data_IF_521299568865
#
_entry.id   IF_521299568865
#
_cell.length_a   1.000
_cell.length_b   1.000
_cell.length_c   1.000
_cell.angle_alpha   90.00
_cell.angle_beta   90.00
_cell.angle_gamma   90.00
#
_symmetry.space_group_name_H-M   'P 1'
#
loop_
_entity.id
_entity.type
_entity.pdbx_description
1 polymer ?
#
# COMPACT_ATOMS: atom_id res chain seq x y z
N UNK A 1 -50.90 -21.29 -12.00
CA UNK A 1 -50.47 -22.30 -11.25
C UNK A 1 -49.08 -22.54 -11.71
N UNK A 2 -47.92 -22.84 -11.40
CA UNK A 2 -47.55 -23.38 -9.95
C UNK A 2 -46.58 -22.68 -9.83
N UNK A 3 -46.31 -22.66 -8.30
CA UNK A 3 -45.31 -22.29 -6.98
C UNK A 3 -44.85 -23.47 -6.72
N UNK A 4 -43.56 -24.13 -6.29
CA UNK A 4 -42.97 -24.22 -4.89
C UNK A 4 -41.43 -23.98 -4.83
N UNK A 5 -41.30 -22.79 -3.72
CA UNK A 5 -41.12 -23.04 -2.18
C UNK A 5 -40.11 -23.94 -2.24
N UNK A 6 -39.09 -23.40 -1.49
CA UNK A 6 -38.39 -22.68 0.02
C UNK A 6 -37.21 -24.11 0.16
N UNK A 7 -36.24 -23.70 0.77
CA UNK A 7 -35.64 -24.10 1.89
C UNK A 7 -34.23 -23.84 1.96
N UNK A 8 -34.30 -22.68 2.96
CA UNK A 8 -32.82 -22.65 3.90
C UNK A 8 -33.23 -23.22 5.59
N UNK A 9 -32.38 -23.67 6.61
CA UNK A 9 -30.91 -23.22 6.79
C UNK A 9 -30.07 -23.82 7.29
N UNK A 10 -28.93 -23.82 7.46
CA UNK A 10 -28.31 -24.24 8.73
C UNK A 10 -27.08 -23.79 8.63
N UNK A 11 -27.12 -23.28 10.28
CA UNK A 11 -26.01 -22.88 11.26
C UNK A 11 -25.30 -23.66 11.68
N UNK A 12 -23.55 -23.31 11.55
CA UNK A 12 -22.38 -24.08 12.60
C UNK A 12 -21.68 -22.85 13.22
N UNK A 13 -22.06 -22.64 14.28
CA UNK A 13 -20.75 -21.92 15.00
C UNK A 13 -19.84 -23.04 15.36
N UNK A 14 -18.60 -23.02 15.44
CA UNK A 14 -17.72 -23.43 16.69
C UNK A 14 -16.76 -22.42 17.08
N UNK A 15 -16.90 -21.88 18.24
CA UNK A 15 -15.90 -21.40 18.78
C UNK A 15 -14.69 -22.22 19.42
N UNK A 16 -13.35 -21.85 19.47
CA UNK A 16 -12.20 -22.28 19.88
C UNK A 16 -11.77 -21.06 20.45
N UNK A 17 -11.96 -21.16 21.95
CA UNK A 17 -10.82 -20.29 22.94
C UNK A 17 -9.50 -20.77 23.86
N UNK A 18 -8.72 -20.17 23.48
CA UNK A 18 -7.45 -20.05 24.31
C UNK A 18 -7.07 -21.35 25.14
N UNK A 19 -5.57 -21.77 24.84
CA UNK A 19 -4.71 -21.93 26.55
C UNK A 19 -3.07 -21.75 26.08
N UNK A 20 -2.25 -20.89 26.44
CA UNK A 20 -1.51 -21.14 27.12
C UNK A 20 -0.05 -22.05 26.89
N UNK A 21 1.28 -22.23 27.27
CA UNK A 21 2.24 -22.35 27.71
C UNK A 21 3.92 -21.61 27.58
N UNK A 22 4.05 -21.47 28.29
CA UNK A 22 5.88 -20.70 28.46
C UNK A 22 6.97 -22.18 27.98
N UNK A 23 8.05 -21.53 27.43
CA UNK A 23 9.10 -21.96 28.34
C UNK A 23 10.40 -21.13 27.96
N UNK A 24 10.51 -19.96 28.41
CA UNK A 24 12.21 -20.23 29.48
C UNK A 24 13.80 -20.14 28.81
N UNK A 25 14.26 -19.03 28.72
CA UNK A 25 15.68 -18.81 28.54
C UNK A 25 16.44 -19.77 28.82
N UNK A 26 17.77 -19.72 28.19
CA UNK A 26 19.22 -20.25 28.37
C UNK A 26 20.40 -19.23 27.45
N UNK A 27 20.76 -18.66 28.53
CA UNK A 27 22.16 -17.78 28.16
C UNK A 27 23.24 -18.77 28.36
N UNK A 28 24.12 -18.67 27.88
CA UNK A 28 25.28 -19.76 28.05
C UNK A 28 26.84 -18.10 27.92
N UNK A 29 27.14 -17.72 28.75
CA UNK A 29 28.34 -17.20 28.77
C UNK A 29 29.09 -17.97 29.16
N UNK A 30 30.74 -18.25 27.82
CA UNK A 30 32.00 -18.68 29.15
C UNK A 30 33.19 -18.27 27.99
N UNK A 31 34.46 -17.99 28.19
CA UNK A 31 35.50 -17.05 28.27
C UNK A 31 36.94 -17.43 27.69
N UNK A 32 37.46 -15.93 27.24
CA UNK A 32 39.07 -15.65 27.71
C UNK A 32 39.98 -17.29 27.48
N UNK A 33 40.50 -17.20 26.37
CA UNK A 33 42.44 -17.28 26.53
C UNK A 33 43.28 -15.59 26.27
N UNK A 34 44.31 -15.66 27.08
CA UNK A 34 44.83 -14.30 27.22
C UNK A 34 46.25 -14.83 26.21
N UNK A 35 47.34 -14.67 25.96
CA UNK A 35 48.94 -15.14 25.40
C UNK A 35 49.09 -14.43 24.14
N UNK A 36 50.40 -13.62 23.40
CA UNK A 36 51.13 -13.48 24.66
C UNK A 36 52.44 -12.42 23.49
N UNK A 37 52.81 -11.96 23.32
CA UNK A 37 53.84 -11.51 22.52
C UNK A 37 55.17 -11.71 22.41
N UNK A 38 55.51 -11.93 20.70
CA UNK A 38 56.79 -11.93 20.31
C UNK A 38 56.95 -11.02 19.41
N UNK A 39 57.69 -9.92 19.49
CA UNK A 39 58.65 -9.10 18.46
C UNK A 39 59.91 -10.33 17.83
N UNK A 40 60.23 -9.73 16.35
CA UNK A 40 61.50 -10.45 15.62
C UNK A 40 61.69 -9.71 14.55
N UNK A 41 62.32 -8.93 14.52
CA UNK A 41 62.96 -8.20 13.54
C UNK A 41 64.08 -8.75 11.98
N UNK A 42 63.72 -7.85 11.11
CA UNK A 42 65.01 -8.04 10.01
C UNK A 42 65.81 -8.31 9.50
N UNK A 43 66.17 -9.44 8.41
CA UNK A 43 67.72 -9.03 7.71
C UNK A 43 67.50 -9.25 6.30
N UNK A 44 67.92 -8.53 5.62
CA UNK A 44 68.30 -8.18 3.95
C UNK A 44 69.21 -9.32 3.45
N UNK A 45 68.27 -9.75 2.20
CA UNK A 45 68.45 -9.42 0.96
C UNK A 45 69.28 -10.57 -0.51
N UNK A 46 69.03 -10.21 -1.44
CA UNK A 46 69.17 -9.35 -2.79
C UNK A 46 68.21 -9.70 -3.52
N UNK A 47 67.92 -8.51 -4.24
CA UNK A 47 67.01 -8.34 -5.31
C UNK A 47 67.77 -9.47 -6.36
N UNK A 48 66.99 -10.35 -7.31
CA UNK A 48 66.99 -10.62 -8.63
C UNK A 48 65.83 -9.72 -9.27
N UNK A 49 66.12 -9.07 -10.74
CA UNK A 49 65.54 -8.21 -11.52
C UNK A 49 65.31 -8.80 -12.64
N UNK A 50 64.08 -9.31 -13.18
CA UNK A 50 63.86 -9.14 -14.92
C UNK A 50 62.26 -9.05 -14.80
N UNK A 51 62.44 -7.59 -15.70
CA UNK A 51 61.37 -7.74 -16.64
C UNK A 51 59.75 -8.04 -16.59
N UNK A 52 59.19 -6.59 -15.93
CA UNK A 52 58.21 -6.43 -16.90
C UNK A 52 57.21 -6.30 -17.35
N UNK A 53 55.52 -6.33 -17.54
CA UNK A 53 54.78 -5.71 -17.68
C UNK A 53 53.54 -5.35 -17.58
N UNK A 54 52.60 -4.80 -17.33
CA UNK A 54 51.21 -3.67 -16.58
C UNK A 54 50.25 -4.81 -17.15
N UNK A 55 49.52 -4.76 -15.18
CA UNK A 55 47.72 -4.20 -16.04
C UNK A 55 47.30 -3.82 -14.52
N UNK A 56 47.30 -2.82 -14.40
CA UNK A 56 45.79 -2.10 -14.38
C UNK A 56 44.93 -1.73 -12.81
N UNK A 57 44.29 -0.97 -12.57
CA UNK A 57 43.61 -1.13 -11.74
C UNK A 57 41.96 -2.20 -11.96
N UNK A 58 42.16 -2.87 -10.59
CA UNK A 58 40.50 -3.61 -10.66
C UNK A 58 40.38 -3.42 -8.94
N UNK A 59 39.15 -2.40 -8.90
CA UNK A 59 38.28 -2.09 -7.40
C UNK A 59 37.43 -3.47 -7.57
N UNK A 60 37.39 -4.21 -6.45
CA UNK A 60 36.85 -5.22 -5.84
C UNK A 60 36.20 -4.79 -5.69
N UNK A 61 35.12 -4.43 -6.64
CA UNK A 61 33.40 -4.42 -6.11
C UNK A 61 32.94 -5.74 -5.40
N UNK A 62 32.15 -5.55 -4.14
CA UNK A 62 31.59 -6.97 -3.25
C UNK A 62 31.03 -7.28 -4.50
N UNK A 63 31.00 -8.22 -4.75
CA UNK A 63 29.82 -9.24 -6.16
C UNK A 63 28.58 -9.66 -4.83
N UNK A 64 27.83 -8.90 -5.20
CA UNK A 64 26.19 -9.02 -4.14
C UNK A 64 26.01 -10.71 -4.39
N UNK A 65 26.09 -11.52 -3.77
CA UNK A 65 25.77 -13.28 -3.85
C UNK A 65 24.31 -12.88 -3.70
N UNK A 66 23.91 -12.82 -4.80
CA UNK A 66 22.12 -13.10 -5.30
C UNK A 66 22.05 -14.53 -4.10
N UNK A 67 20.99 -14.70 -3.58
CA UNK A 67 20.48 -15.64 -2.98
C UNK A 67 20.04 -17.06 -4.46
N UNK A 68 20.09 -17.92 -4.45
CA UNK A 68 19.42 -18.71 -5.79
C UNK A 68 18.22 -18.94 -5.68
N UNK A 69 17.39 -19.10 -6.57
CA UNK A 69 15.60 -19.01 -6.48
C UNK A 69 15.04 -20.33 -6.40
N UNK A 70 14.50 -20.41 -5.04
CA UNK A 70 13.73 -21.28 -4.16
C UNK A 70 13.10 -22.15 -5.02
N UNK A 71 13.49 -23.08 -5.35
CA UNK A 71 12.93 -24.13 -6.50
C UNK A 71 11.62 -24.37 -6.60
N UNK A 72 10.53 -24.82 -7.06
CA UNK A 72 9.31 -25.45 -7.23
C UNK A 72 9.17 -27.01 -7.29
N UNK A 73 8.40 -27.27 -6.21
CA UNK A 73 8.61 -28.95 -6.59
C UNK A 73 7.80 -29.65 -7.59
N UNK A 74 7.85 -30.23 -8.33
CA UNK A 74 7.48 -30.98 -9.06
C UNK A 74 7.62 -32.65 -8.06
N UNK A 75 6.16 -32.69 -8.07
CA UNK A 75 5.44 -34.02 -6.97
C UNK A 75 5.60 -35.38 -8.24
N UNK A 76 6.05 -36.72 -7.57
CA UNK A 76 5.95 -37.76 -8.52
C UNK A 76 5.02 -38.73 -7.80
N UNK A 77 4.47 -39.58 -8.24
CA UNK A 77 3.26 -40.18 -8.23
C UNK A 77 3.72 -41.64 -7.26
N UNK A 78 5.02 -41.53 -6.86
CA UNK A 78 5.24 -42.62 -6.04
C UNK A 78 5.94 -41.80 -4.52
N UNK A 79 5.49 -40.37 -4.49
CA UNK A 79 5.78 -39.91 -3.13
C UNK A 79 6.73 -38.97 -3.55
N UNK A 80 7.84 -39.27 -4.40
CA UNK A 80 8.90 -38.65 -4.65
C UNK A 80 8.91 -37.35 -4.79
N UNK A 81 9.78 -36.00 -5.00
CA UNK A 81 9.86 -34.89 -5.39
C UNK A 81 11.04 -34.50 -6.01
N UNK A 82 10.96 -33.74 -7.40
CA UNK A 82 11.94 -32.90 -7.83
C UNK A 82 11.77 -31.68 -7.56
N UNK A 83 13.27 -30.95 -7.21
CA UNK A 83 13.26 -29.58 -7.50
C UNK A 83 13.61 -29.06 -8.41
N UNK A 84 12.73 -27.86 -9.36
CA UNK A 84 12.77 -27.63 -10.47
C UNK A 84 12.99 -26.19 -10.70
N UNK A 85 13.47 -25.68 -11.47
CA UNK A 85 13.54 -24.39 -11.51
C UNK A 85 12.20 -24.16 -12.50
N UNK A 86 11.82 -24.61 -13.75
CA UNK A 86 10.91 -24.50 -14.11
C UNK A 86 10.54 -25.72 -15.29
N UNK A 87 9.11 -26.48 -15.56
CA UNK A 87 8.24 -27.31 -16.63
C UNK A 87 7.73 -26.81 -16.99
N UNK A 88 7.92 -27.42 -18.51
CA UNK A 88 7.06 -27.78 -19.60
C UNK A 88 6.25 -28.76 -19.64
N UNK A 89 5.08 -28.98 -20.09
CA UNK A 89 4.44 -30.17 -20.58
C UNK A 89 4.29 -30.35 -22.05
N UNK A 90 4.81 -31.38 -22.48
CA UNK A 90 4.94 -31.48 -23.88
C UNK A 90 4.24 -33.18 -24.56
N UNK A 91 2.78 -32.70 -24.21
CA UNK A 91 2.02 -34.27 -24.66
C UNK A 91 1.84 -35.31 -23.67
N UNK A 92 3.03 -36.42 -23.40
CA UNK A 92 2.94 -37.09 -22.70
C UNK A 92 4.21 -36.94 -21.99
N UNK A 93 4.91 -36.03 -22.28
CA UNK A 93 6.16 -36.18 -21.75
C UNK A 93 6.25 -34.73 -20.89
N UNK A 94 6.74 -34.42 -19.51
CA UNK A 94 7.36 -33.36 -19.01
C UNK A 94 8.31 -33.11 -19.26
N UNK A 95 8.96 -31.97 -19.76
CA UNK A 95 10.89 -31.16 -19.55
C UNK A 95 11.11 -30.34 -19.08
N UNK A 96 11.34 -30.50 -17.98
CA UNK A 96 12.05 -29.70 -16.43
C UNK A 96 13.17 -29.35 -16.63
N UNK A 97 13.41 -28.06 -15.80
CA UNK A 97 14.79 -28.05 -15.18
C UNK A 97 15.24 -28.45 -13.52
N UNK A 98 15.97 -29.11 -13.92
CA UNK A 98 16.35 -29.78 -12.56
C UNK A 98 17.70 -28.79 -11.60
N UNK A 99 17.09 -28.39 -10.61
CA UNK A 99 18.08 -27.29 -9.93
C UNK A 99 18.90 -27.93 -8.94
N UNK A 100 18.95 -29.24 -8.87
CA UNK A 100 19.90 -30.27 -7.87
C UNK A 100 20.97 -30.76 -9.41
N UNK A 101 20.79 -31.43 -10.25
CA UNK A 101 21.75 -31.63 -11.51
C UNK A 101 21.71 -30.37 -12.29
N UNK A 102 21.26 -29.18 -11.96
CA UNK A 102 21.79 -27.79 -13.27
C UNK A 102 21.07 -28.51 -14.76
N UNK A 103 20.67 -29.25 -14.94
CA UNK A 103 20.59 -29.73 -16.51
C UNK A 103 18.76 -29.61 -17.05
N UNK A 104 18.19 -29.89 -18.03
CA UNK A 104 17.00 -30.11 -18.47
C UNK A 104 16.97 -31.70 -18.43
N UNK A 105 15.62 -32.31 -18.08
CA UNK A 105 15.14 -33.61 -18.16
C UNK A 105 13.86 -33.85 -18.07
N UNK A 106 13.81 -35.36 -18.85
CA UNK A 106 12.39 -35.51 -19.79
C UNK A 106 11.62 -36.42 -18.78
N UNK A 107 10.63 -36.72 -18.29
CA UNK A 107 10.20 -37.61 -17.38
C UNK A 107 8.25 -37.85 -18.13
N UNK A 108 7.69 -39.06 -18.23
CA UNK A 108 6.39 -38.91 -18.64
C UNK A 108 5.88 -38.38 -17.82
N UNK A 109 4.61 -37.65 -18.51
CA UNK A 109 3.65 -36.67 -17.85
C UNK A 109 2.70 -37.44 -16.19
N UNK A 110 2.67 -38.83 -16.88
CA UNK A 110 1.59 -40.08 -15.93
C UNK A 110 2.68 -40.27 -14.19
N UNK A 111 3.46 -39.99 -14.77
CA UNK A 111 4.51 -40.23 -13.41
C UNK A 111 4.69 -38.67 -12.75
N UNK A 112 4.07 -37.43 -12.64
CA UNK A 112 3.37 -36.60 -11.91
C UNK A 112 2.42 -36.80 -11.50
N UNK A 113 2.40 -36.59 -9.54
CA UNK A 113 1.10 -36.26 -8.94
C UNK A 113 1.10 -34.55 -9.43
N UNK A 114 0.06 -34.01 -10.19
CA UNK A 114 -0.32 -32.69 -10.70
C UNK A 114 -1.14 -32.28 -9.55
N UNK A 115 -2.04 -32.40 -8.82
CA UNK A 115 -2.66 -32.55 -7.88
C UNK A 115 -1.73 -32.31 -6.48
N UNK A 116 -1.12 -33.27 -6.35
CA UNK A 116 0.34 -32.44 -5.25
C UNK A 116 1.20 -31.60 -5.59
N UNK A 117 1.27 -31.39 -6.94
CA UNK A 117 1.94 -29.96 -7.41
C UNK A 117 1.65 -29.12 -7.16
N UNK A 118 0.63 -28.61 -7.99
CA UNK A 118 -0.50 -27.79 -7.68
C UNK A 118 -0.41 -27.30 -6.38
N UNK A 119 -0.51 -28.51 -5.50
CA UNK A 119 -1.10 -27.70 -3.87
C UNK A 119 0.07 -27.44 -3.62
N UNK A 120 1.56 -27.86 -3.87
CA UNK A 120 2.57 -27.53 -3.22
C UNK A 120 3.15 -25.99 -3.60
N UNK A 121 2.87 -25.59 -5.25
CA UNK A 121 2.65 -24.45 -6.03
C UNK A 121 2.04 -23.15 -5.31
N UNK A 122 0.95 -23.79 -5.13
CA UNK A 122 0.27 -23.01 -4.16
C UNK A 122 0.56 -22.29 -2.82
N UNK A 123 0.70 -23.25 -2.03
CA UNK A 123 1.56 -23.16 -0.60
C UNK A 123 2.69 -22.79 -0.53
N UNK A 124 3.92 -22.79 -1.54
CA UNK A 124 4.58 -21.97 -1.67
C UNK A 124 4.49 -20.32 -2.54
N UNK A 125 3.50 -20.00 -3.16
CA UNK A 125 2.95 -18.74 -3.30
C UNK A 125 2.93 -17.85 -2.10
N UNK A 126 1.77 -18.82 -1.60
CA UNK A 126 1.50 -18.14 -0.09
C UNK A 126 2.51 -17.89 0.89
N UNK A 127 3.11 -18.72 1.03
CA UNK A 127 4.38 -18.24 1.59
C UNK A 127 5.09 -17.32 1.41
N UNK A 128 5.34 -17.12 0.16
CA UNK A 128 6.02 -15.85 -0.91
C UNK A 128 5.45 -14.96 -0.77
N UNK A 129 3.80 -14.31 -0.52
CA UNK A 129 3.76 -13.84 -0.14
C UNK A 129 3.03 -13.12 1.24
N UNK A 130 2.98 -14.07 1.64
CA UNK A 130 3.33 -13.66 3.16
C UNK A 130 4.54 -13.22 3.61
N UNK A 131 5.50 -14.12 3.21
CA UNK A 131 6.81 -13.59 3.63
C UNK A 131 7.44 -12.33 2.85
N UNK A 132 6.95 -12.06 1.62
CA UNK A 132 7.09 -10.27 1.46
C UNK A 132 6.32 -9.54 1.68
N UNK A 133 5.39 -9.83 2.06
CA UNK A 133 4.42 -8.65 3.29
C UNK A 133 4.77 -8.06 4.44
N UNK A 134 5.07 -9.60 5.03
CA UNK A 134 6.00 -9.53 6.18
C UNK A 134 7.59 -8.46 5.95
N UNK A 135 8.56 -8.93 5.21
CA UNK A 135 9.29 -8.40 4.74
C UNK A 135 9.14 -6.78 4.03
N UNK A 136 7.86 -6.40 3.48
CA UNK A 136 7.27 -4.96 3.07
C UNK A 136 7.24 -4.48 4.52
N UNK A 137 5.92 -4.92 5.62
CA UNK A 137 6.30 -4.47 6.60
C UNK A 137 7.41 -4.08 7.63
N UNK A 138 8.25 -5.20 7.44
CA UNK A 138 9.34 -4.96 8.53
C UNK A 138 10.14 -4.10 7.89
N UNK A 139 10.25 -3.73 6.64
CA UNK A 139 11.27 -2.84 6.04
C UNK A 139 10.71 -1.64 5.63
N UNK A 140 9.48 -1.15 6.25
CA UNK A 140 8.07 0.06 6.17
C UNK A 140 8.16 0.12 8.09
N UNK A 141 8.17 -0.86 8.71
CA UNK A 141 8.79 -0.70 10.25
C UNK A 141 10.04 -0.41 10.23
N UNK A 142 11.41 -0.78 10.09
CA UNK A 142 13.05 -0.53 10.15
C UNK A 142 13.07 0.91 9.24
N UNK A 143 12.08 1.36 8.39
CA UNK A 143 11.95 2.63 7.59
C UNK A 143 11.64 3.79 8.45
N UNK A 144 10.29 2.75 9.53
CA UNK A 144 9.89 4.26 10.53
C UNK A 144 10.92 4.28 11.80
N UNK A 145 11.27 2.61 12.41
CA UNK A 145 12.51 3.15 13.44
C UNK A 145 13.38 3.95 13.45
N UNK A 146 14.27 3.98 12.25
CA UNK A 146 15.47 5.35 12.60
C UNK A 146 14.92 6.45 12.26
N UNK A 147 13.57 7.17 12.63
CA UNK A 147 13.30 8.39 12.33
C UNK A 147 13.69 9.06 13.42
N UNK A 148 14.53 9.25 13.52
CA UNK A 148 14.46 10.19 15.21
C UNK A 148 14.22 11.43 13.89
N UNK A 149 12.58 11.73 13.92
CA UNK A 149 11.98 12.85 13.78
C UNK A 149 11.19 13.49 14.94
N UNK A 150 11.48 14.78 15.41
CA UNK A 150 11.27 15.29 16.79
C UNK A 150 9.72 14.90 16.66
N UNK A 151 9.38 13.93 18.07
CA UNK A 151 8.27 13.08 18.16
C UNK A 151 7.02 13.86 18.47
N UNK A 152 6.85 15.20 18.24
CA UNK A 152 6.17 15.87 19.28
C UNK A 152 5.81 17.45 17.87
N UNK A 153 5.44 16.63 16.76
CA UNK A 153 5.39 18.00 15.98
C UNK A 153 3.78 18.65 16.26
N UNK A 154 4.06 20.03 17.26
CA UNK A 154 2.67 21.03 17.88
C UNK A 154 2.07 21.41 16.85
N UNK A 155 0.87 21.23 16.35
CA UNK A 155 0.13 21.56 15.67
C UNK A 155 -1.00 22.81 16.05
N UNK A 156 -0.87 22.85 17.29
CA UNK A 156 -1.42 24.03 18.15
C UNK A 156 -0.63 24.20 19.20
N UNK A 157 -1.17 24.95 20.13
CA UNK A 157 -0.52 24.96 21.70
C UNK A 157 -1.42 23.51 22.52
N UNK A 158 -0.29 22.99 22.82
CA UNK A 158 -0.36 21.60 23.66
C UNK A 158 -1.17 20.57 22.93
N UNK A 159 -1.16 20.54 21.67
CA UNK A 159 -1.41 19.58 20.63
C UNK A 159 -0.80 18.88 19.68
N UNK A 160 -0.30 17.76 19.63
CA UNK A 160 0.78 17.32 19.07
C UNK A 160 0.02 16.10 18.41
N UNK A 161 0.79 16.45 16.64
CA UNK A 161 -0.15 15.03 16.15
C UNK A 161 1.18 13.69 15.95
N UNK A 162 0.39 12.81 16.08
CA UNK A 162 0.56 11.19 15.92
C UNK A 162 2.30 11.06 15.33
N UNK A 163 2.64 10.08 15.83
CA UNK A 163 3.85 10.00 15.38
C UNK A 163 4.58 9.27 13.73
N UNK A 164 3.23 8.35 13.82
CA UNK A 164 2.83 7.04 12.98
C UNK A 164 2.45 7.63 11.38
N UNK A 165 2.87 6.82 10.73
CA UNK A 165 2.23 7.45 8.91
C UNK A 165 1.27 7.80 8.89
N UNK A 166 0.31 8.22 8.39
CA UNK A 166 -1.07 8.41 8.69
C UNK A 166 -1.53 10.30 8.07
N UNK A 167 -2.60 9.71 7.75
CA UNK A 167 -3.52 11.40 7.40
C UNK A 167 -4.56 11.45 8.45
N UNK A 168 -4.09 13.10 8.76
CA UNK A 168 -4.85 13.10 10.40
C UNK A 168 -6.04 14.59 9.90
N UNK A 169 -6.82 14.94 10.42
CA UNK A 169 -7.69 15.93 10.41
C UNK A 169 -7.68 16.78 11.90
N UNK A 170 -7.75 17.94 12.13
CA UNK A 170 -7.85 18.44 13.10
C UNK A 170 -9.28 19.57 13.11
N UNK A 171 -9.60 19.11 14.26
CA UNK A 171 -11.03 19.39 14.56
C UNK A 171 -11.00 20.45 15.80
N UNK A 172 -10.58 21.84 16.13
CA UNK A 172 -10.12 22.01 17.32
C UNK A 172 -8.54 21.72 18.06
N UNK A 173 -9.09 21.22 18.81
CA UNK A 173 -7.91 20.51 19.28
C UNK A 173 -7.74 18.49 19.37
N UNK A 174 -8.85 18.21 18.38
CA UNK A 174 -8.96 17.13 18.83
C UNK A 174 -8.17 16.61 17.14
N UNK A 175 -7.09 16.10 17.35
CA UNK A 175 -6.46 15.51 15.94
C UNK A 175 -7.49 13.91 15.65
N UNK A 176 -7.90 13.44 14.69
CA UNK A 176 -8.31 12.34 14.20
C UNK A 176 -7.51 11.83 13.05
N UNK A 177 -7.62 10.42 13.13
CA UNK A 177 -6.62 9.61 12.22
C UNK A 177 -8.19 9.58 11.20
N UNK A 178 -7.62 9.49 9.49
CA UNK A 178 -8.35 9.55 8.40
C UNK A 178 -8.19 8.04 8.27
N UNK A 179 -9.29 7.38 7.75
CA UNK A 179 -9.35 5.94 7.09
C UNK A 179 -9.69 6.33 5.76
N UNK A 180 -8.97 5.57 4.93
CA UNK A 180 -9.16 5.46 3.36
C UNK A 180 -10.38 4.11 3.32
N UNK A 181 -11.66 4.47 2.55
CA UNK A 181 -12.73 3.84 2.33
C UNK A 181 -12.11 3.36 0.39
N UNK A 182 -12.42 2.45 0.22
CA UNK A 182 -12.17 1.69 -1.40
C UNK A 182 -13.62 2.40 -2.44
N UNK A 183 -13.63 2.83 -3.04
CA UNK A 183 -14.24 3.60 -4.41
C UNK A 183 -14.73 2.60 -5.06
N UNK A 184 -15.74 2.78 -5.86
CA UNK A 184 -16.21 1.41 -6.80
C UNK A 184 -16.10 2.86 -8.16
N UNK A 185 -15.26 2.38 -9.46
CA UNK A 185 -15.68 3.00 -10.50
C UNK A 185 -16.44 2.72 -11.56
N UNK A 186 -17.43 3.75 -11.63
CA UNK A 186 -18.44 3.43 -12.72
C UNK A 186 -18.49 4.56 -14.50
N UNK A 187 -18.32 3.52 -15.27
CA UNK A 187 -18.25 4.16 -16.48
C UNK A 187 -19.62 4.26 -16.89
N UNK A 188 -20.08 5.61 -17.84
CA UNK A 188 -21.20 5.78 -18.38
C UNK A 188 -21.01 5.05 -19.75
N UNK A 189 -21.62 3.70 -19.81
CA UNK A 189 -22.20 2.90 -20.79
C UNK A 189 -22.30 3.52 -22.34
N UNK A 190 -23.04 4.41 -21.83
CA UNK A 190 -24.34 5.43 -22.74
C UNK A 190 -23.64 6.24 -23.85
N UNK A 191 -21.82 6.72 -24.08
CA UNK A 191 -21.67 7.04 -25.00
C UNK A 191 -20.81 6.10 -25.80
N UNK A 192 -20.41 5.23 -25.04
CA UNK A 192 -19.37 4.24 -25.75
C UNK A 192 -19.40 3.63 -27.11
N UNK A 193 -20.79 3.65 -27.26
CA UNK A 193 -21.69 2.82 -28.50
C UNK A 193 -21.30 3.65 -29.83
N UNK A 194 -21.19 5.12 -29.38
CA UNK A 194 -20.85 5.85 -30.82
C UNK A 194 -19.28 5.74 -31.04
N UNK A 195 -18.74 4.54 -30.86
CA UNK A 195 -16.80 4.35 -30.83
C UNK A 195 -17.31 3.80 -32.66
N UNK A 196 -17.81 2.64 -33.05
CA UNK A 196 -17.74 2.22 -34.52
C UNK A 196 -18.52 2.32 -35.27
N UNK A 197 -19.52 4.14 -35.72
CA UNK A 197 -19.34 4.18 -36.73
C UNK A 197 -19.38 5.61 -37.14
N UNK A 198 -18.99 6.30 -36.25
CA UNK A 198 -18.27 7.66 -36.89
C UNK A 198 -16.40 8.23 -36.75
N UNK A 199 -15.52 7.03 -36.81
CA UNK A 199 -14.73 7.29 -36.71
C UNK A 199 -13.87 8.51 -36.15
N UNK A 200 -14.65 9.37 -35.44
CA UNK A 200 -13.59 11.18 -34.47
C UNK A 200 -13.32 10.23 -33.39
N UNK A 201 -12.18 10.85 -33.31
CA UNK A 201 -11.31 10.71 -32.14
C UNK A 201 -11.77 10.67 -30.69
N UNK A 202 -11.62 10.07 -29.74
CA UNK A 202 -11.83 10.18 -28.17
C UNK A 202 -13.10 11.27 -27.50
N UNK A 203 -14.30 10.76 -27.66
CA UNK A 203 -15.34 10.99 -26.55
C UNK A 203 -14.71 11.19 -24.99
N UNK A 204 -15.40 12.46 -24.52
CA UNK A 204 -15.12 12.30 -22.85
C UNK A 204 -15.74 11.02 -22.57
N UNK A 205 -15.24 10.34 -22.01
CA UNK A 205 -15.87 9.72 -20.38
C UNK A 205 -15.85 10.14 -19.09
N UNK A 206 -17.12 10.49 -18.71
CA UNK A 206 -17.71 10.31 -17.55
C UNK A 206 -17.73 8.99 -16.74
N UNK A 207 -16.70 9.23 -15.75
CA UNK A 207 -16.66 8.12 -14.93
C UNK A 207 -16.90 8.73 -13.60
N UNK A 208 -18.12 8.32 -13.03
CA UNK A 208 -18.76 8.44 -11.01
C UNK A 208 -17.93 7.76 -9.89
N UNK A 209 -16.89 8.30 -9.16
CA UNK A 209 -16.13 7.33 -8.38
C UNK A 209 -17.86 7.35 -7.27
N UNK A 210 -17.86 6.02 -6.95
CA UNK A 210 -19.07 5.58 -5.91
C UNK A 210 -18.44 4.96 -4.57
N UNK A 211 -18.95 5.70 -3.45
CA UNK A 211 -17.99 5.71 -2.21
C UNK A 211 -19.20 4.91 -1.02
N UNK A 212 -18.81 3.67 -0.81
CA UNK A 212 -19.95 2.80 0.09
C UNK A 212 -20.67 3.54 1.15
N UNK A 213 -21.58 3.42 1.88
CA UNK A 213 -22.14 4.01 2.78
C UNK A 213 -22.76 5.12 2.57
N UNK A 214 -23.81 5.80 2.91
CA UNK A 214 -24.65 6.97 3.09
C UNK A 214 -23.87 8.28 3.76
N UNK A 215 -23.03 7.74 4.70
CA UNK A 215 -22.36 8.96 5.13
C UNK A 215 -20.84 8.16 5.70
N UNK A 216 -19.80 9.48 6.08
CA UNK A 216 -18.61 9.41 6.09
C UNK A 216 -18.70 8.70 7.82
N UNK A 217 -17.63 7.84 8.29
CA UNK A 217 -17.30 7.84 9.81
C UNK A 217 -16.68 8.42 10.49
N UNK A 218 -15.86 9.17 10.04
CA UNK A 218 -15.37 10.16 10.21
C UNK A 218 -16.22 11.25 10.22
N UNK A 219 -16.23 12.55 11.33
CA UNK A 219 -17.24 13.79 11.36
C UNK A 219 -16.06 14.51 12.20
N UNK A 220 -16.16 16.26 11.68
CA UNK A 220 -15.99 17.24 12.04
C UNK A 220 -16.82 18.31 11.93
N UNK A 221 -16.80 19.30 13.14
CA UNK A 221 -17.61 20.27 13.07
C UNK A 221 -17.58 21.59 13.16
N UNK A 222 -15.94 21.68 12.11
CA UNK A 222 -15.57 22.71 11.63
C UNK A 222 -15.89 22.83 10.18
N UNK A 223 -15.65 24.10 9.76
CA UNK A 223 -15.95 24.82 8.55
C UNK A 223 -13.92 24.90 7.87
N UNK A 224 -13.10 24.94 9.15
CA UNK A 224 -12.26 25.54 8.54
C UNK A 224 -11.23 24.15 8.65
N UNK A 225 -11.55 23.00 7.70
CA UNK A 225 -10.94 21.78 8.00
C UNK A 225 -9.29 22.27 7.72
N UNK A 226 -8.63 21.31 8.33
CA UNK A 226 -7.44 21.77 8.81
C UNK A 226 -6.80 20.14 8.76
N UNK A 227 -5.67 19.54 7.52
CA UNK A 227 -5.36 18.47 7.51
C UNK A 227 -3.65 18.28 7.63
N UNK A 228 -3.44 17.19 8.12
CA UNK A 228 -1.80 16.66 7.98
C UNK A 228 -1.44 15.02 7.63
N UNK A 229 -0.61 15.18 6.51
CA UNK A 229 -0.49 13.91 6.16
C UNK A 229 0.94 13.55 6.48
N UNK A 230 1.58 12.72 7.09
CA UNK A 230 2.48 12.04 7.21
C UNK A 230 3.08 11.02 6.38
N UNK A 231 3.65 11.45 5.04
CA UNK A 231 3.92 9.94 4.01
C UNK A 231 5.21 9.42 4.43
N UNK A 232 4.96 8.01 4.09
CA UNK A 232 5.96 6.97 4.40
C UNK A 232 7.31 7.53 3.57
N UNK A 233 7.30 7.20 2.42
CA UNK A 233 8.42 7.61 1.58
C UNK A 233 8.52 9.17 1.67
N UNK A 234 8.42 9.70 2.31
CA UNK A 234 8.89 11.24 1.99
C UNK A 234 8.67 11.64 1.16
N UNK A 235 7.80 11.52 0.01
CA UNK A 235 6.92 12.16 -1.03
C UNK A 235 6.22 13.03 -1.26
N UNK A 236 6.03 14.41 -2.26
CA UNK A 236 4.98 15.15 -1.96
C UNK A 236 4.15 14.98 -2.79
N UNK A 237 2.53 14.59 -1.79
CA UNK A 237 1.55 13.92 -2.50
C UNK A 237 0.82 14.76 -3.06
N UNK A 238 0.19 14.65 -4.07
CA UNK A 238 -0.86 15.12 -5.04
C UNK A 238 -2.23 14.62 -4.28
N UNK A 239 -2.98 15.99 -3.72
CA UNK A 239 -4.07 15.82 -2.90
C UNK A 239 -4.99 16.43 -3.80
N UNK A 240 -6.31 16.31 -4.00
CA UNK A 240 -7.90 17.06 -4.24
C UNK A 240 -8.60 16.77 -3.47
N UNK A 241 -9.57 17.58 -2.90
CA UNK A 241 -10.76 17.51 -1.92
C UNK A 241 -11.78 17.47 -2.61
N UNK A 242 -12.88 16.96 -2.34
CA UNK A 242 -14.18 16.60 -3.33
C UNK A 242 -15.25 16.67 -2.30
N UNK A 243 -16.07 17.17 -3.05
CA UNK A 243 -17.39 17.23 -2.02
C UNK A 243 -18.37 16.15 -2.72
N UNK A 244 -18.78 14.93 -1.94
CA UNK A 244 -19.89 13.99 -2.25
C UNK A 244 -21.28 14.27 -2.30
N UNK A 245 -21.48 13.71 -3.12
CA UNK A 245 -23.34 13.86 -3.05
C UNK A 245 -23.49 12.60 -2.28
N UNK A 246 -24.76 12.42 -1.38
CA UNK A 246 -24.93 11.09 -1.37
C UNK A 246 -26.23 10.76 -2.20
N UNK A 247 -26.68 9.76 -3.11
CA UNK A 247 -27.13 8.98 -3.49
C UNK A 247 -28.16 7.61 -2.84
N UNK A 248 -29.07 7.75 -2.34
CA UNK A 248 -29.50 6.74 -1.91
C UNK A 248 -28.41 6.16 -0.38
N UNK A 249 -27.97 5.07 -0.42
CA UNK A 249 -26.83 4.35 0.33
C UNK A 249 -25.33 4.47 -0.25
N UNK A 250 -25.15 5.38 -1.20
CA UNK A 250 -23.90 5.36 -1.37
C UNK A 250 -23.42 6.91 -1.26
N UNK A 251 -22.48 7.58 -1.76
CA UNK A 251 -21.61 8.84 -1.70
C UNK A 251 -20.85 8.82 -2.95
N UNK A 252 -21.32 9.77 -4.14
CA UNK A 252 -20.93 9.61 -5.30
C UNK A 252 -20.05 11.09 -5.77
N UNK A 253 -18.89 10.78 -6.53
CA UNK A 253 -18.02 11.87 -6.75
C UNK A 253 -17.73 11.74 -8.29
N UNK A 254 -18.41 13.19 -9.21
CA UNK A 254 -17.91 12.80 -10.17
C UNK A 254 -16.61 13.41 -10.84
N UNK A 255 -15.81 12.42 -11.12
CA UNK A 255 -14.75 12.55 -12.15
C UNK A 255 -15.18 12.60 -13.61
N UNK A 256 -14.83 13.56 -14.17
CA UNK A 256 -15.32 14.17 -15.75
C UNK A 256 -14.19 14.37 -16.68
N UNK A 257 -14.28 14.00 -17.85
CA UNK A 257 -13.42 13.95 -19.28
C UNK A 257 -12.01 13.91 -19.45
N UNK A 258 -11.60 12.74 -19.11
CA UNK A 258 -10.02 12.55 -20.36
C UNK A 258 -10.64 13.66 -21.86
N UNK A 259 -9.85 14.59 -21.65
CA UNK A 259 -9.81 15.04 -22.78
C UNK A 259 -8.25 14.35 -23.90
N UNK A 260 -8.16 14.93 -25.18
CA UNK A 260 -7.25 14.13 -25.95
C UNK A 260 -5.75 13.90 -25.52
N UNK A 261 -5.41 14.58 -24.55
CA UNK A 261 -4.20 14.85 -23.96
C UNK A 261 -4.49 13.72 -22.55
N UNK A 262 -5.49 13.60 -21.90
CA UNK A 262 -5.11 12.63 -21.43
C UNK A 262 -5.47 12.75 -19.66
N UNK A 263 -5.49 14.29 -19.56
CA UNK A 263 -6.76 15.02 -18.03
C UNK A 263 -7.42 15.09 -17.92
N UNK A 264 -7.85 14.99 -16.39
CA UNK A 264 -9.27 14.57 -15.68
C UNK A 264 -9.09 16.03 -14.90
N UNK A 265 -10.33 16.12 -15.06
CA UNK A 265 -10.80 17.64 -14.37
C UNK A 265 -12.10 17.54 -13.36
N UNK A 266 -11.97 17.68 -12.71
CA UNK A 266 -13.29 17.68 -11.35
C UNK A 266 -14.01 18.88 -11.69
N UNK A 267 -15.48 18.70 -11.99
CA UNK A 267 -16.12 19.48 -12.51
C UNK A 267 -17.31 19.94 -11.05
N UNK A 268 -17.32 20.92 -10.57
CA UNK A 268 -18.34 21.51 -9.63
C UNK A 268 -18.06 21.03 -7.93
N UNK A 269 -16.78 20.46 -7.97
CA UNK A 269 -17.00 19.62 -6.53
C UNK A 269 -15.64 19.69 -5.74
N UNK A 270 -14.91 19.99 -6.95
CA UNK A 270 -13.43 20.29 -6.34
C UNK A 270 -13.52 21.53 -5.31
N UNK A 271 -12.78 21.35 -4.06
CA UNK A 271 -12.53 22.28 -3.07
C UNK A 271 -11.23 22.33 -2.99
N UNK A 272 -10.93 24.00 -2.89
CA UNK A 272 -9.71 24.51 -3.28
C UNK A 272 -8.70 24.31 -2.29
N UNK A 273 -7.55 23.19 -2.20
CA UNK A 273 -6.82 22.52 -1.07
C UNK A 273 -5.14 23.33 -0.90
N UNK A 274 -5.35 24.37 -0.04
CA UNK A 274 -3.92 24.53 -0.36
C UNK A 274 -2.77 23.88 0.92
N UNK A 275 -1.45 23.47 -0.04
CA UNK A 275 -0.39 22.42 0.65
C UNK A 275 0.86 23.56 1.14
N UNK A 276 1.23 23.22 2.34
CA UNK A 276 2.40 23.78 3.27
C UNK A 276 3.19 22.62 3.52
N UNK A 277 4.52 23.15 3.27
CA UNK A 277 5.46 21.94 4.25
C UNK A 277 5.50 22.61 5.54
N UNK A 278 4.76 21.54 6.41
CA UNK A 278 5.16 21.60 8.01
C UNK A 278 6.60 21.08 7.80
N UNK A 279 6.83 20.22 8.38
CA UNK A 279 8.08 19.27 7.95
C UNK A 279 8.50 18.07 6.89
N UNK A 280 9.95 17.86 6.90
CA UNK A 280 10.41 16.81 5.83
C UNK A 280 9.53 15.36 6.32
N UNK A 281 8.94 15.34 5.24
CA UNK A 281 7.87 13.70 5.04
C UNK A 281 6.38 13.79 5.84
N UNK A 282 6.13 15.71 6.34
CA UNK A 282 4.89 15.96 7.08
C UNK A 282 4.77 17.18 5.76
N UNK A 283 3.06 17.06 5.14
CA UNK A 283 2.44 18.30 4.93
C UNK A 283 1.52 18.76 5.54
N UNK A 284 1.16 19.96 5.68
CA UNK A 284 -0.20 20.29 6.20
C UNK A 284 -1.13 20.99 4.94
N UNK A 285 -2.36 20.86 5.19
CA UNK A 285 -3.28 21.35 4.04
C UNK A 285 -4.53 21.94 4.83
N UNK A 286 -4.47 23.14 4.05
CA UNK A 286 -5.85 24.11 4.87
C UNK A 286 -6.73 24.72 2.92
N UNK A 287 -7.96 24.27 3.66
CA UNK A 287 -9.31 24.53 3.08
C UNK A 287 -8.89 26.81 2.71
N UNK A 288 -9.08 26.62 1.07
CA UNK A 288 -8.96 28.16 1.08
C UNK A 288 -10.83 28.70 1.35
N UNK A 289 -11.73 27.74 1.37
CA UNK A 289 -13.07 28.48 1.46
C UNK A 289 -13.84 27.30 2.57
N UNK A 290 -14.51 27.88 3.67
CA UNK A 290 -14.85 27.31 4.92
C UNK A 290 -15.88 25.97 4.52
N UNK A 291 -15.57 24.57 4.65
CA UNK A 291 -16.62 23.63 4.25
C UNK A 291 -17.75 23.94 4.58
N UNK A 292 -18.85 23.31 4.01
CA UNK A 292 -19.83 23.89 4.24
C UNK A 292 -20.24 22.28 4.75
N UNK A 293 -21.43 21.97 5.60
CA UNK A 293 -22.15 20.94 5.79
C UNK A 293 -22.61 20.05 4.72
N UNK A 294 -21.99 19.10 5.14
CA UNK A 294 -21.81 17.95 3.79
C UNK A 294 -21.03 16.40 3.83
N UNK A 295 -20.52 15.58 2.65
CA UNK A 295 -19.60 14.43 2.84
C UNK A 295 -18.73 14.52 2.22
N UNK A 296 -17.56 14.71 2.21
CA UNK A 296 -16.19 15.31 1.57
C UNK A 296 -15.40 13.50 1.31
N UNK A 297 -14.13 13.79 -0.15
CA UNK A 297 -13.34 12.81 -0.34
C UNK A 297 -12.35 13.39 -0.45
N UNK A 298 -11.11 13.18 0.06
CA UNK A 298 -9.67 12.98 -0.21
C UNK A 298 -9.29 12.30 -1.46
N UNK A 299 -8.64 12.51 -2.74
CA UNK A 299 -7.91 11.81 -3.46
C UNK A 299 -6.55 11.80 -3.83
N UNK A 300 -6.27 11.07 -3.72
CA UNK A 300 -4.73 10.91 -4.00
C UNK A 300 -4.70 10.98 -5.69
N UNK A 301 -3.80 11.97 -6.16
CA UNK A 301 -3.27 11.00 -7.62
C UNK A 301 -1.91 11.19 -7.74
N UNK A 302 -1.57 9.88 -7.83
CA UNK A 302 -0.22 9.40 -8.32
C UNK A 302 0.64 9.68 -9.45
N UNK A 303 1.56 10.23 -10.12
CA UNK A 303 2.15 10.52 -11.18
C UNK A 303 1.63 8.88 -12.47
N UNK A 304 1.44 8.76 -13.38
CA UNK A 304 1.73 7.65 -14.25
C UNK A 304 0.81 6.45 -13.55
N UNK A 305 0.07 6.67 -12.61
CA UNK A 305 -0.58 5.54 -12.31
C UNK A 305 -1.83 5.96 -12.25
N UNK A 306 -2.33 7.34 -11.98
CA UNK A 306 -3.41 8.50 -11.82
C UNK A 306 -4.17 7.94 -10.73
N UNK A 307 -5.60 8.78 -10.62
CA UNK A 307 -5.97 8.65 -9.21
C UNK A 307 -6.31 7.36 -8.79
N UNK A 308 -6.08 7.31 -7.31
CA UNK A 308 -6.48 6.43 -6.19
C UNK A 308 -7.54 5.95 -6.09
N UNK A 309 -7.94 4.17 -6.33
CA UNK A 309 -9.50 4.29 -5.41
C UNK A 309 -9.77 4.06 -4.56
N UNK A 310 -8.88 4.05 -3.64
CA UNK A 310 -8.27 4.59 -2.20
C UNK A 310 -8.56 5.83 -1.78
N UNK A 311 -9.82 6.14 -0.95
CA UNK A 311 -10.10 7.98 -0.54
C UNK A 311 -10.19 7.81 0.31
N UNK A 312 -10.12 9.25 1.26
CA UNK A 312 -10.37 9.29 2.72
C UNK A 312 -11.19 10.22 2.03
N UNK A 313 -12.56 9.55 3.19
CA UNK A 313 -13.37 10.24 3.94
C UNK A 313 -14.09 10.89 5.21
N UNK A 314 -14.65 12.14 4.96
CA UNK A 314 -15.18 12.77 6.60
C UNK A 314 -16.66 13.52 6.05
N UNK A 315 -17.39 13.40 7.00
CA UNK A 315 -18.68 15.01 7.05
C UNK A 315 -18.16 15.68 7.77
N UNK A 316 -18.53 17.06 7.14
CA UNK A 316 -18.45 18.31 8.27
C UNK A 316 -20.10 18.00 8.55
N UNK A 317 -20.61 18.81 10.08
CA UNK A 317 -21.78 18.52 10.89
C UNK A 317 -21.43 20.20 11.87
N UNK A 318 -21.73 20.97 10.88
CA UNK A 318 -21.31 22.50 11.44
C UNK A 318 -22.27 22.46 12.47
N UNK A 319 -22.19 23.36 13.81
CA UNK A 319 -22.77 23.70 14.53
C UNK A 319 -23.97 24.43 14.16
N UNK A 320 -25.25 24.37 14.28
CA UNK A 320 -26.22 25.43 13.75
C UNK A 320 -26.10 26.67 14.81
N UNK A 321 -25.53 27.41 14.57
CA UNK A 321 -26.08 29.03 15.19
C UNK A 321 -27.13 29.16 15.32
N UNK A 322 -27.60 29.46 16.57
CA UNK A 322 -29.02 29.70 17.23
C UNK A 322 -29.18 30.69 16.42
N UNK A 323 -30.24 30.92 15.35
CA UNK A 323 -31.29 31.78 15.34
C UNK A 323 -31.00 33.03 16.16
N UNK A 324 -30.73 34.50 15.35
CA UNK A 324 -30.92 35.52 16.52
C UNK A 324 -32.28 35.58 16.90
N UNK A 325 -32.43 35.52 17.93
CA UNK A 325 -34.31 35.51 18.74
C UNK A 325 -34.84 37.35 18.07
N UNK A 326 -35.25 37.13 17.74
CA UNK A 326 -35.73 38.62 16.69
C UNK A 326 -36.03 39.93 17.77
N UNK A 327 -34.62 40.49 17.09
CA UNK A 327 -34.53 42.00 18.32
C UNK A 327 -35.61 42.91 17.22
N UNK A 328 -36.11 43.39 18.25
CA UNK A 328 -37.44 44.16 17.90
C UNK A 328 -36.38 45.52 17.82
N UNK A 329 -36.53 46.35 16.43
CA UNK A 329 -35.53 47.55 16.44
C UNK A 329 -35.40 48.60 17.84
N UNK A 330 -34.26 48.99 17.90
CA UNK A 330 -34.39 50.11 18.95
C UNK A 330 -34.90 51.29 18.42
N UNK A 331 -35.62 52.30 18.99
CA UNK A 331 -36.43 53.48 18.87
C UNK A 331 -34.94 54.50 18.52
N UNK A 332 -35.49 54.77 17.43
CA UNK A 332 -34.37 56.20 17.15
C UNK A 332 -34.55 57.41 18.46
N UNK A 333 -33.76 58.02 18.88
CA UNK A 333 -33.84 59.14 19.26
C UNK A 333 -32.67 60.24 18.91
#
# INVERSE_FOLDING_TARGET
>A
MIVPATHRPGKYRKKLSFSLTACVAASVFLPLILGGQTAGASKFGPQEHASQQADQHNIQQPEIAVPPPKGKKLILTDGTFQIVREYHREGERVRYYSLERSAWEEIPAALVDWTATQKSEAEQDAQQTELAKQIAESERAARFADLNVDTSFEVRPGTFLPDNVGFYVLDGNNIAPMQQEKAEMHTEKGRAVAKIVTGVPLISSKQDMEIPGKQAKLRIRTGDAEFYFRTADKREPHLTLLRAEVKGEKRTVAVISTNIAGQQTFKNREVSLLQWDAARGLYRYTVDQALEAGEYAIIETTPGEGQSTYVWTFGVDLPTSPKPAGGKPAPKR
#
